data_IF_597285288284
#
_entry.id   IF_597285288284
#
_cell.length_a   1.000
_cell.length_b   1.000
_cell.length_c   1.000
_cell.angle_alpha   90.00
_cell.angle_beta   90.00
_cell.angle_gamma   90.00
#
_symmetry.space_group_name_H-M   'P 1'
#
loop_
_entity.id
_entity.type
_entity.pdbx_description
1 polymer ?
#
# COMPACT_ATOMS: atom_id res chain seq x y z
N UNK A 1 -8.08 -9.33 -20.22
CA UNK A 1 -9.20 -8.86 -19.00
C UNK A 1 -9.86 -7.79 -19.27
N UNK A 2 -11.08 -7.76 -19.22
CA UNK A 2 -11.92 -6.72 -19.93
C UNK A 2 -11.95 -5.26 -18.99
N UNK A 3 -11.28 -4.33 -20.42
CA UNK A 3 -11.67 -3.27 -20.09
C UNK A 3 -12.72 -2.86 -19.20
N UNK A 4 -12.33 -2.37 -17.21
CA UNK A 4 -13.57 -2.39 -16.44
C UNK A 4 -13.56 -0.71 -16.74
N UNK A 5 -14.62 -0.75 -16.89
CA UNK A 5 -15.14 1.17 -17.56
C UNK A 5 -14.80 2.09 -15.94
N UNK A 6 -14.15 2.96 -16.09
CA UNK A 6 -13.68 4.27 -15.27
C UNK A 6 -15.05 3.97 -13.43
N UNK A 7 -16.23 4.07 -13.98
CA UNK A 7 -17.46 3.58 -13.04
C UNK A 7 -17.21 2.09 -12.32
N UNK A 8 -16.74 1.28 -12.97
CA UNK A 8 -16.50 -0.07 -12.39
C UNK A 8 -15.02 -0.19 -11.32
N UNK A 9 -13.80 0.81 -11.84
CA UNK A 9 -13.05 0.59 -10.85
C UNK A 9 -13.11 1.71 -9.41
N UNK A 10 -14.70 2.34 -9.74
CA UNK A 10 -14.87 3.42 -8.31
C UNK A 10 -15.74 2.56 -7.25
N UNK A 11 -16.07 1.57 -7.87
CA UNK A 11 -17.67 1.46 -7.50
C UNK A 11 -17.46 0.53 -5.88
N UNK A 12 -16.56 -0.17 -5.44
CA UNK A 12 -16.29 -0.51 -4.61
C UNK A 12 -16.19 1.00 -3.13
N UNK A 13 -15.12 1.43 -3.74
CA UNK A 13 -15.08 3.51 -3.09
C UNK A 13 -16.40 3.07 -2.88
N UNK A 14 -17.40 3.89 -3.43
CA UNK A 14 -18.61 4.26 -3.09
C UNK A 14 -19.82 3.12 -2.70
N UNK A 15 -19.36 2.02 -2.17
CA UNK A 15 -19.86 0.74 -1.22
C UNK A 15 -19.67 1.07 -0.12
N UNK A 16 -18.09 1.74 0.70
CA UNK A 16 -18.20 1.28 2.06
C UNK A 16 -18.48 2.78 2.58
N UNK A 17 -18.84 2.44 4.02
CA UNK A 17 -19.25 2.85 4.75
C UNK A 17 -18.79 3.34 6.14
N UNK A 18 -18.09 4.53 6.39
CA UNK A 18 -17.29 4.98 7.70
C UNK A 18 -18.52 4.61 8.76
N UNK A 19 -18.12 3.62 9.67
CA UNK A 19 -19.35 3.38 10.89
C UNK A 19 -18.15 2.60 12.05
N UNK A 20 -19.30 2.99 12.77
CA UNK A 20 -18.06 1.78 14.24
C UNK A 20 -17.97 0.49 14.02
N UNK A 21 -17.45 -0.09 14.79
CA UNK A 21 -16.74 -1.62 14.49
C UNK A 21 -17.47 -2.80 14.86
N UNK A 22 -18.34 -2.57 15.33
CA UNK A 22 -19.63 -3.40 16.36
C UNK A 22 -20.61 -4.44 15.17
N UNK A 23 -21.60 -2.92 14.20
CA UNK A 23 -22.36 -3.69 13.22
C UNK A 23 -21.51 -4.31 11.63
N UNK A 24 -22.26 -4.77 11.69
CA UNK A 24 -22.00 -5.79 10.28
C UNK A 24 -22.24 -4.98 9.04
N UNK A 25 -22.91 -3.44 9.17
CA UNK A 25 -23.25 -2.33 8.35
C UNK A 25 -21.77 -1.47 8.04
N UNK A 26 -20.92 -1.77 8.81
CA UNK A 26 -19.70 -0.95 8.95
C UNK A 26 -18.70 -2.07 8.08
N UNK A 27 -18.20 -0.99 7.22
CA UNK A 27 -16.89 -1.41 6.53
C UNK A 27 -15.41 -1.08 6.34
N UNK A 28 -15.75 0.14 7.00
CA UNK A 28 -14.61 1.19 7.35
C UNK A 28 -14.63 1.74 8.91
N UNK A 29 -13.01 1.52 9.35
CA UNK A 29 -13.38 2.09 10.85
C UNK A 29 -13.01 3.51 10.85
N UNK A 30 -12.61 3.82 12.32
CA UNK A 30 -12.36 5.18 12.37
C UNK A 30 -10.71 5.46 12.48
N UNK A 31 -9.93 6.58 11.87
CA UNK A 31 -8.56 7.01 11.72
C UNK A 31 -8.24 7.04 13.03
N UNK A 32 -7.17 6.49 13.44
CA UNK A 32 -5.91 6.32 14.78
C UNK A 32 -6.71 7.14 15.46
N UNK A 33 -6.13 8.94 14.91
CA UNK A 33 -6.41 10.27 15.75
C UNK A 33 -6.93 11.05 14.87
N UNK A 34 -6.74 12.48 15.60
CA UNK A 34 -7.07 14.17 14.77
C UNK A 34 -6.00 14.15 13.47
N UNK A 35 -4.95 13.73 14.00
CA UNK A 35 -3.95 14.72 13.24
C UNK A 35 -3.52 13.64 12.09
N UNK A 36 -3.88 12.29 12.12
CA UNK A 36 -3.87 11.87 10.76
C UNK A 36 -4.90 11.52 10.09
N UNK A 37 -6.54 12.28 10.66
CA UNK A 37 -7.10 12.69 10.06
C UNK A 37 -7.84 13.41 9.54
N UNK A 38 -6.80 14.87 9.73
CA UNK A 38 -6.58 16.45 9.33
C UNK A 38 -4.99 15.74 8.15
N UNK A 39 -4.23 14.71 8.08
CA UNK A 39 -3.70 14.22 7.41
C UNK A 39 -3.67 13.97 5.86
N UNK A 40 -4.86 13.34 6.35
CA UNK A 40 -5.57 12.37 5.27
C UNK A 40 -6.57 13.18 4.55
N UNK A 41 -7.25 14.39 4.95
CA UNK A 41 -7.72 15.23 4.54
C UNK A 41 -7.13 16.14 3.47
N UNK A 42 -5.43 16.96 3.77
CA UNK A 42 -5.14 17.92 3.00
C UNK A 42 -4.35 17.17 2.34
N UNK A 43 -3.86 15.68 2.26
CA UNK A 43 -3.61 15.01 1.06
C UNK A 43 -4.81 14.65 -0.05
N UNK A 44 -6.18 14.52 0.69
CA UNK A 44 -7.19 14.41 -0.63
C UNK A 44 -7.76 15.97 -1.21
N UNK A 45 -7.23 16.96 -0.63
CA UNK A 45 -7.49 18.26 -0.82
C UNK A 45 -6.45 19.06 -1.50
N UNK A 46 -5.23 18.40 -1.74
CA UNK A 46 -3.77 18.15 -2.37
C UNK A 46 -4.12 17.70 -3.75
N UNK A 47 -4.30 16.54 -3.48
CA UNK A 47 -4.52 15.72 -4.44
C UNK A 47 -5.47 16.13 -5.34
N UNK A 48 -6.45 16.98 -5.07
CA UNK A 48 -8.06 17.29 -5.73
C UNK A 48 -7.35 18.67 -6.67
N UNK A 49 -6.19 19.29 -6.54
CA UNK A 49 -5.51 20.23 -7.57
C UNK A 49 -4.86 19.68 -8.54
N UNK A 50 -4.59 18.45 -8.83
CA UNK A 50 -3.48 17.87 -9.93
C UNK A 50 -4.34 16.85 -10.14
N UNK A 51 -5.27 16.18 -9.77
CA UNK A 51 -5.67 14.76 -10.14
C UNK A 51 -7.24 14.51 -10.28
N UNK A 52 -7.56 13.67 -11.00
CA UNK A 52 -9.75 13.60 -11.14
C UNK A 52 -9.82 13.11 -10.16
N UNK A 53 -10.48 13.78 -9.09
CA UNK A 53 -11.24 13.43 -7.51
C UNK A 53 -12.54 12.47 -8.24
N UNK A 54 -12.80 11.12 -8.02
CA UNK A 54 -13.77 10.52 -8.57
C UNK A 54 -14.58 9.93 -7.43
N UNK A 55 -14.31 9.61 -6.54
CA UNK A 55 -14.94 9.68 -5.03
C UNK A 55 -14.49 10.38 -3.63
N UNK A 56 -15.37 10.98 -3.00
CA UNK A 56 -15.00 12.06 -1.99
C UNK A 56 -14.60 11.46 -0.48
N UNK A 57 -13.70 11.77 -0.06
CA UNK A 57 -12.34 12.43 0.90
C UNK A 57 -13.05 12.80 2.31
N UNK A 58 -14.22 13.14 2.48
CA UNK A 58 -15.00 14.03 3.32
C UNK A 58 -14.45 13.57 5.20
N UNK A 59 -14.46 13.85 5.98
CA UNK A 59 -14.38 14.11 7.45
C UNK A 59 -16.05 13.43 7.37
N UNK A 60 -16.42 12.88 8.09
CA UNK A 60 -17.68 12.72 8.64
C UNK A 60 -18.00 12.06 10.00
N UNK A 61 -19.06 12.68 10.88
CA UNK A 61 -19.23 12.32 11.96
C UNK A 61 -20.16 11.22 11.66
N UNK A 62 -19.98 9.67 12.70
CA UNK A 62 -20.14 8.88 12.82
C UNK A 62 -20.70 8.46 14.48
N UNK A 63 -22.35 8.90 14.68
CA UNK A 63 -22.76 8.19 16.21
C UNK A 63 -21.98 9.75 16.84
N UNK A 64 -21.85 10.46 16.41
CA UNK A 64 -21.07 12.04 17.24
C UNK A 64 -19.50 12.11 17.32
N UNK A 65 -18.88 10.69 16.85
CA UNK A 65 -17.97 11.26 16.76
C UNK A 65 -17.36 11.46 15.35
N UNK A 66 -16.02 12.17 15.13
CA UNK A 66 -15.47 13.11 13.98
C UNK A 66 -14.15 12.26 13.16
N UNK A 67 -13.60 11.58 13.61
CA UNK A 67 -12.72 10.53 13.57
C UNK A 67 -12.66 9.27 12.24
N UNK A 68 -14.17 10.13 11.38
CA UNK A 68 -14.41 8.87 10.23
C UNK A 68 -13.80 10.08 8.92
N UNK A 69 -13.31 9.03 7.94
CA UNK A 69 -12.86 9.54 6.27
C UNK A 69 -13.59 8.84 5.25
N UNK A 70 -14.23 9.11 4.57
CA UNK A 70 -14.61 8.68 3.17
C UNK A 70 -13.55 8.05 2.72
N UNK A 71 -13.99 7.15 1.67
CA UNK A 71 -13.00 6.23 0.82
C UNK A 71 -13.10 7.58 -0.07
N UNK A 72 -11.70 8.27 -0.53
CA UNK A 72 -11.19 9.01 -1.72
C UNK A 72 -10.16 8.36 -2.94
N UNK A 73 -11.39 8.43 -4.08
CA UNK A 73 -10.04 8.10 -5.17
C UNK A 73 -10.26 8.84 -6.30
N UNK A 74 -8.74 9.21 -6.77
CA UNK A 74 -8.10 9.53 -7.65
C UNK A 74 -7.67 9.17 -9.17
N UNK A 75 -8.21 9.27 -10.16
CA UNK A 75 -7.55 8.94 -11.49
C UNK A 75 -6.47 9.95 -12.00
N UNK A 76 -6.01 9.46 -13.04
CA UNK A 76 -4.96 10.23 -13.99
C UNK A 76 -4.15 11.10 -13.29
N UNK A 77 -3.95 10.48 -12.23
CA UNK A 77 -2.62 11.02 -11.04
C UNK A 77 -1.21 10.93 -11.72
N UNK A 78 -1.09 12.29 -11.68
CA UNK A 78 0.50 11.97 -12.24
C UNK A 78 1.23 11.99 -11.41
N UNK A 79 3.04 11.00 -11.93
CA UNK A 79 3.79 10.81 -11.14
C UNK A 79 4.67 11.58 -10.01
N UNK A 80 4.73 12.71 -9.98
CA UNK A 80 5.04 13.93 -9.59
C UNK A 80 3.91 14.64 -8.44
N UNK A 81 3.00 13.74 -8.38
CA UNK A 81 1.91 13.88 -7.33
C UNK A 81 2.25 13.49 -5.99
N UNK A 82 1.90 14.24 -4.69
CA UNK A 82 2.26 13.71 -3.23
C UNK A 82 1.59 12.76 -2.96
N UNK A 83 0.58 12.23 -3.98
CA UNK A 83 -0.45 10.92 -4.14
C UNK A 83 0.41 9.32 -4.07
N UNK A 84 1.20 9.71 -4.66
CA UNK A 84 2.25 8.71 -5.53
C UNK A 84 3.17 8.53 -4.68
N UNK A 85 4.50 9.85 -4.09
CA UNK A 85 5.71 9.73 -3.59
C UNK A 85 5.31 9.76 -2.14
N UNK A 86 4.30 10.02 -1.53
CA UNK A 86 4.33 9.65 -0.11
C UNK A 86 2.96 8.78 0.41
N UNK A 87 3.39 8.49 1.58
CA UNK A 87 2.09 6.89 1.99
C UNK A 87 1.38 7.84 3.08
N UNK A 88 0.27 8.01 2.33
CA UNK A 88 -0.87 8.52 2.91
C UNK A 88 -1.70 8.56 4.49
N UNK A 89 -1.64 7.29 4.47
CA UNK A 89 -2.14 6.24 5.53
C UNK A 89 -3.77 6.72 6.30
N UNK A 90 -4.50 6.91 4.69
CA UNK A 90 -5.77 6.74 4.73
C UNK A 90 -6.55 6.25 4.09
N UNK A 91 -8.06 6.43 3.34
CA UNK A 91 -8.94 5.81 2.44
C UNK A 91 -8.85 6.05 1.47
N UNK A 92 -7.39 6.73 0.76
CA UNK A 92 -7.11 7.23 -0.07
C UNK A 92 -6.60 6.17 -1.60
N UNK A 93 -7.37 6.28 -2.66
CA UNK A 93 -6.48 5.46 -3.84
C UNK A 93 -6.44 6.49 -4.96
N UNK A 94 -5.31 6.41 -5.51
CA UNK A 94 -4.29 6.75 -6.78
C UNK A 94 -3.88 5.88 -7.97
N UNK A 95 -4.57 6.80 -8.67
CA UNK A 95 -4.64 5.38 -10.11
C UNK A 95 -3.42 6.47 -11.21
N UNK A 96 -2.70 5.67 -11.48
CA UNK A 96 -2.27 5.97 -13.09
C UNK A 96 -2.07 5.33 -13.79
N UNK A 97 -2.88 5.56 -15.21
CA UNK A 97 -2.75 5.27 -16.55
C UNK A 97 -1.06 4.40 -16.92
N UNK A 98 -0.87 3.34 -17.12
CA UNK A 98 0.30 2.82 -17.95
C UNK A 98 0.26 2.23 -19.08
N UNK A 99 1.01 1.81 -19.92
CA UNK A 99 0.46 1.38 -21.50
C UNK A 99 1.39 0.54 -21.73
N UNK A 100 2.74 0.43 -20.84
CA UNK A 100 3.98 -0.56 -21.49
C UNK A 100 4.62 -1.23 -20.53
N UNK A 101 4.62 -2.64 -20.18
CA UNK A 101 5.63 -3.24 -19.07
C UNK A 101 6.81 -2.79 -18.77
N UNK A 102 7.54 -1.58 -19.51
CA UNK A 102 8.90 -1.27 -19.07
C UNK A 102 8.77 -0.12 -18.57
N UNK A 103 7.53 0.68 -18.85
CA UNK A 103 6.94 2.00 -18.09
C UNK A 103 6.81 1.37 -16.83
N UNK A 104 6.01 0.60 -16.59
CA UNK A 104 5.40 0.28 -15.20
C UNK A 104 6.54 -0.49 -14.35
N UNK A 105 7.54 -0.84 -15.23
CA UNK A 105 8.86 -1.35 -13.83
C UNK A 105 9.41 0.28 -13.49
N UNK A 106 9.48 1.04 -14.40
CA UNK A 106 10.26 2.26 -14.14
C UNK A 106 9.78 3.13 -13.49
N UNK A 107 8.09 3.57 -12.99
CA UNK A 107 7.73 4.12 -12.79
C UNK A 107 7.27 3.29 -11.24
N UNK A 108 6.97 1.65 -10.98
CA UNK A 108 6.91 1.56 -9.90
C UNK A 108 8.22 1.51 -8.79
N UNK A 109 9.52 1.24 -9.46
CA UNK A 109 10.36 0.97 -9.02
C UNK A 109 11.19 2.50 -8.84
N UNK A 110 10.74 3.70 -9.41
CA UNK A 110 10.78 5.18 -9.16
C UNK A 110 10.22 5.64 -7.67
N UNK A 111 10.38 4.84 -6.55
CA UNK A 111 9.92 4.80 -4.92
C UNK A 111 11.17 4.95 -4.34
N UNK A 112 10.88 5.86 -3.50
CA UNK A 112 11.84 5.72 -2.01
C UNK A 112 11.62 4.90 -0.93
N UNK A 113 10.18 3.66 -1.31
CA UNK A 113 9.99 2.78 -0.64
C UNK A 113 9.82 1.54 -1.47
N UNK A 114 9.63 0.32 -0.77
CA UNK A 114 9.77 -1.26 -1.66
C UNK A 114 9.23 -2.53 -0.45
N UNK A 115 7.89 -1.70 0.20
CA UNK A 115 7.33 -3.16 1.13
C UNK A 115 6.66 -4.10 0.39
N UNK A 116 5.73 -3.58 -0.44
CA UNK A 116 5.17 -4.75 -1.27
C UNK A 116 4.84 -4.41 -2.72
N UNK A 117 4.14 -5.46 -3.61
CA UNK A 117 3.93 -4.62 -4.87
C UNK A 117 2.50 -6.31 -5.07
N UNK A 118 1.39 -5.32 -6.21
CA UNK A 118 0.57 -6.50 -6.24
C UNK A 118 0.19 -6.35 -8.15
N UNK A 119 0.21 -7.41 -8.56
CA UNK A 119 0.35 -7.35 -9.89
C UNK A 119 -1.09 -8.59 -9.83
N UNK A 120 -1.94 -8.08 -10.94
CA UNK A 120 -2.93 -8.82 -11.77
C UNK A 120 -2.72 -9.19 -13.22
N UNK A 121 -2.98 -10.20 -13.98
CA UNK A 121 -3.23 -10.53 -15.16
C UNK A 121 -3.54 -11.76 -15.72
N UNK A 122 -4.09 -11.86 -16.70
CA UNK A 122 -4.45 -13.91 -16.87
C UNK A 122 -3.46 -14.76 -17.64
N UNK A 123 -2.38 -13.26 -17.79
CA UNK A 123 -0.65 -13.90 -18.32
C UNK A 123 -0.09 -14.44 -17.44
N UNK A 124 0.49 -15.52 -16.75
CA UNK A 124 1.33 -15.94 -15.70
C UNK A 124 2.85 -16.12 -16.13
N UNK A 125 2.88 -15.93 -17.59
CA UNK A 125 4.70 -15.32 -17.99
C UNK A 125 4.68 -13.91 -17.79
N UNK A 126 3.95 -13.26 -18.21
CA UNK A 126 3.44 -11.41 -17.98
C UNK A 126 3.90 -11.81 -16.77
N UNK A 127 3.11 -12.33 -15.64
CA UNK A 127 2.69 -11.89 -13.95
C UNK A 127 4.18 -12.23 -13.72
N UNK A 128 5.32 -13.16 -13.86
CA UNK A 128 6.48 -13.46 -13.79
C UNK A 128 7.37 -12.27 -13.97
N UNK A 129 7.66 -12.17 -15.46
CA UNK A 129 8.41 -11.16 -15.79
C UNK A 129 7.82 -9.96 -15.06
N UNK A 130 7.13 -9.05 -15.01
CA UNK A 130 6.95 -7.83 -14.52
C UNK A 130 7.10 -8.07 -12.77
N UNK A 131 7.03 -9.04 -11.82
CA UNK A 131 7.23 -9.33 -10.77
C UNK A 131 8.91 -9.53 -10.40
N UNK A 132 9.42 -9.87 -11.31
CA UNK A 132 11.01 -10.00 -10.69
C UNK A 132 11.41 -8.99 -10.96
N UNK A 133 11.45 -8.09 -11.94
CA UNK A 133 12.32 -6.32 -11.72
C UNK A 133 12.06 -5.58 -10.77
N UNK A 134 10.59 -6.25 -9.77
CA UNK A 134 10.28 -4.72 -9.00
C UNK A 134 11.40 -4.93 -7.90
N UNK A 135 11.42 -3.44 -7.38
CA UNK A 135 12.41 -3.22 -5.99
C UNK A 135 10.66 -3.44 -5.18
N UNK A 136 10.73 -4.62 -5.02
CA UNK A 136 9.76 -4.84 -3.61
C UNK A 136 10.30 -6.11 -2.83
N UNK A 137 10.08 -6.05 -0.99
CA UNK A 137 9.93 -7.05 -0.27
C UNK A 137 9.29 -7.95 -0.73
N UNK A 138 8.04 -7.93 -0.70
CA UNK A 138 7.29 -9.37 -1.09
C UNK A 138 6.42 -8.95 -2.77
N UNK A 139 6.03 -9.76 -3.65
CA UNK A 139 5.09 -9.51 -4.79
C UNK A 139 3.90 -10.43 -4.72
N UNK A 140 2.97 -10.09 -5.00
CA UNK A 140 1.93 -10.61 -4.57
C UNK A 140 1.30 -11.00 -6.20
N UNK A 141 0.88 -11.74 -6.72
CA UNK A 141 0.32 -12.34 -8.00
C UNK A 141 -1.05 -12.61 -7.66
N UNK A 142 -2.15 -11.62 -8.46
CA UNK A 142 -3.15 -12.03 -8.37
C UNK A 142 -4.38 -12.41 -7.19
N UNK A 143 -3.46 -11.94 -6.41
CA UNK A 143 -3.99 -12.09 -4.58
C UNK A 143 -3.72 -10.85 -4.15
N UNK A 144 -4.23 -10.51 -3.08
CA UNK A 144 -3.58 -9.32 -1.61
C UNK A 144 -3.26 -10.38 -1.06
N UNK A 145 -2.17 -8.97 0.22
CA UNK A 145 -1.94 -9.81 1.43
C UNK A 145 -1.91 -11.47 1.74
N UNK A 146 -1.26 -12.10 0.73
CA UNK A 146 -1.13 -13.19 0.90
C UNK A 146 0.21 -13.81 2.16
N UNK A 147 0.07 -13.33 3.13
CA UNK A 147 0.98 -13.23 4.18
C UNK A 147 0.76 -14.34 4.90
N UNK A 148 2.11 -15.09 5.17
CA UNK A 148 1.88 -16.37 6.08
C UNK A 148 2.52 -16.68 6.67
N UNK A 149 2.76 -16.99 8.08
CA UNK A 149 3.71 -17.17 9.54
C UNK A 149 5.32 -17.40 9.21
N UNK A 150 5.02 -18.08 7.74
CA UNK A 150 6.31 -18.94 7.36
C UNK A 150 6.80 -18.29 6.25
N UNK A 151 6.05 -17.10 5.52
CA UNK A 151 7.18 -16.46 4.42
C UNK A 151 7.28 -15.50 5.16
N UNK A 152 8.78 -15.30 4.38
CA UNK A 152 9.13 -13.79 4.65
C UNK A 152 8.79 -12.60 4.41
N UNK A 153 8.35 -11.40 5.08
CA UNK A 153 7.57 -10.20 4.80
C UNK A 153 8.90 -8.92 5.29
N UNK A 154 8.73 -8.12 4.54
CA UNK A 154 9.77 -6.30 4.82
C UNK A 154 9.86 -6.21 4.00
N UNK A 155 10.28 -4.46 3.81
CA UNK A 155 10.12 -4.04 3.10
C UNK A 155 12.06 -3.45 1.97
N UNK A 156 12.29 -3.56 0.93
CA UNK A 156 13.60 -3.14 0.69
C UNK A 156 13.64 -1.48 0.94
N UNK A 157 14.77 -0.66 0.10
CA UNK A 157 15.07 0.65 0.44
C UNK A 157 14.83 1.33 1.63
N UNK A 158 13.74 2.54 1.84
CA UNK A 158 13.38 2.98 2.89
C UNK A 158 12.61 2.16 3.89
N UNK A 159 11.76 1.15 3.37
CA UNK A 159 10.65 0.16 3.64
C UNK A 159 10.91 -0.45 5.11
N UNK A 160 12.55 -0.36 5.32
CA UNK A 160 13.08 -1.45 6.47
C UNK A 160 14.44 -2.20 5.49
N UNK A 161 14.62 -3.23 6.85
CA UNK A 161 16.13 -3.67 6.53
C UNK A 161 15.80 -5.02 7.63
N UNK A 162 15.83 -6.42 6.50
CA UNK A 162 15.43 -7.40 7.66
C UNK A 162 14.00 -7.90 7.24
N UNK A 163 13.37 -9.29 7.86
CA UNK A 163 12.55 -9.93 7.78
C UNK A 163 11.78 -10.56 8.67
N UNK A 164 10.29 -10.09 8.60
CA UNK A 164 9.56 -10.75 9.75
C UNK A 164 7.93 -10.65 9.19
N UNK A 165 7.07 -11.90 8.98
CA UNK A 165 7.52 -13.09 10.21
C UNK A 165 8.82 -13.97 9.64
N UNK A 166 8.51 -15.29 10.09
CA UNK A 166 9.20 -16.55 9.37
C UNK A 166 10.82 -17.06 10.46
N UNK A 167 11.11 -18.26 9.79
CA UNK A 167 12.59 -18.13 10.40
C UNK A 167 13.68 -17.22 9.76
N UNK A 168 13.77 -16.21 8.85
CA UNK A 168 14.60 -15.43 8.16
C UNK A 168 14.25 -14.80 9.23
N UNK A 169 13.43 -14.11 10.58
CA UNK A 169 13.78 -12.90 11.52
C UNK A 169 14.38 -13.56 13.01
N UNK A 170 14.84 -15.08 12.75
CA UNK A 170 15.99 -15.69 13.45
C UNK A 170 17.37 -14.68 13.18
N UNK A 171 17.54 -14.38 12.30
CA UNK A 171 18.87 -13.97 12.40
C UNK A 171 19.02 -12.46 13.03
N UNK A 172 18.14 -11.74 13.51
CA UNK A 172 17.77 -9.92 14.07
C UNK A 172 18.34 -10.66 15.53
N UNK A 173 17.64 -11.09 16.44
CA UNK A 173 17.79 -11.08 17.62
C UNK A 173 19.00 -12.17 18.31
N UNK A 174 20.02 -12.68 17.33
CA UNK A 174 21.42 -13.50 17.79
C UNK A 174 22.25 -12.69 18.41
N UNK A 175 22.57 -11.91 19.42
CA UNK A 175 23.92 -11.79 19.95
C UNK A 175 24.60 -12.30 19.97
N UNK A 176 25.74 -11.83 18.17
CA UNK A 176 26.68 -12.73 18.51
C UNK A 176 27.97 -12.30 19.59
N UNK A 177 28.42 -13.80 20.40
CA UNK A 177 29.40 -13.32 21.19
C UNK A 177 30.88 -14.28 20.55
N UNK A 178 31.82 -13.80 19.97
CA UNK A 178 33.12 -14.39 19.72
C UNK A 178 34.15 -14.17 21.09
N UNK A 179 33.86 -15.97 21.20
CA UNK A 179 35.65 -16.23 22.26
C UNK A 179 36.20 -16.95 21.80
N UNK A 180 37.92 -16.15 21.95
CA UNK A 180 39.15 -16.41 21.37
C UNK A 180 39.82 -16.70 22.71
N UNK A 181 40.79 -17.94 22.42
CA UNK A 181 41.14 -18.48 24.17
C UNK A 181 42.31 -19.18 23.17
N UNK A 182 43.61 -18.10 23.24
CA UNK A 182 45.22 -18.48 22.93
C UNK A 182 45.49 -19.80 24.18
N UNK A 183 46.45 -21.05 23.78
CA UNK A 183 46.61 -22.19 25.22
C UNK A 183 48.65 -21.69 24.30
N UNK A 184 49.46 -21.98 25.15
CA UNK A 184 50.72 -22.09 25.08
C UNK A 184 50.76 -23.76 25.31
N UNK A 185 51.27 -24.59 24.44
CA UNK A 185 52.33 -25.52 24.42
C UNK A 185 53.30 -25.36 25.18
#
# INVERSE_FOLDING_TARGET
MPDLSRAQRHAGAAAMRPGVPLPPTSSMGAIMDGQQTERSIRFADEGQKSANRVASGKQVTVEGKGLFVQPTNFDDVGHDSPLIGDEVFGPDCATTPIDTEAGLIVMTNDSIFGTSCFARTCNLSRALRTAEPLDAGSCHLATVDALLTRTPFGGLTRSGFGREPSMHCSDRPAALKTISVQYRS
#
